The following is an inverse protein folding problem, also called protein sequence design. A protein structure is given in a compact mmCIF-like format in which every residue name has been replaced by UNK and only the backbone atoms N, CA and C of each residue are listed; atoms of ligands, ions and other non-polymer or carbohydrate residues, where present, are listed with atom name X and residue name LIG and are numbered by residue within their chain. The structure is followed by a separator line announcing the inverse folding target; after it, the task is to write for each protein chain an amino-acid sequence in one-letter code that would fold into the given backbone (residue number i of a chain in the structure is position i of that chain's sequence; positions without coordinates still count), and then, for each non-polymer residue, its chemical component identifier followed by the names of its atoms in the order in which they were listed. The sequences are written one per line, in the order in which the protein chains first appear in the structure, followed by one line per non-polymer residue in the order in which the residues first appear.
data_IF_986848930976
#
_entry.id   IF_986848930976
#
_cell.length_a   1.000
_cell.length_b   1.000
_cell.length_c   1.000
_cell.angle_alpha   90.00
_cell.angle_beta   90.00
_cell.angle_gamma   90.00
#
_symmetry.space_group_name_H-M   'P 1'
#
loop_
_entity.id
_entity.type
_entity.pdbx_description
1 polymer ?
#
# COMPACT_ATOMS: atom_id res chain seq x y z
N UNK A 1 -9.55 -15.27 -15.30
CA UNK A 1 -8.10 -15.75 -16.11
C UNK A 1 -6.94 -15.88 -14.69
N UNK A 2 -6.56 -17.36 -15.02
CA UNK A 2 -5.73 -18.10 -13.92
C UNK A 2 -4.87 -17.55 -13.22
N UNK A 3 -4.02 -17.39 -11.94
CA UNK A 3 -3.47 -16.39 -10.99
C UNK A 3 -1.96 -16.86 -11.46
N UNK A 4 -1.30 -16.73 -11.82
CA UNK A 4 0.35 -17.13 -11.85
C UNK A 4 1.03 -17.60 -11.13
N UNK A 5 0.49 -17.34 -9.76
CA UNK A 5 1.13 -17.83 -8.67
C UNK A 5 -0.26 -18.54 -7.97
N UNK A 6 -0.15 -20.19 -7.48
CA UNK A 6 -1.50 -20.30 -6.74
C UNK A 6 -0.98 -20.43 -5.17
N UNK A 7 -2.81 -19.90 -4.60
CA UNK A 7 -2.42 -20.13 -3.09
C UNK A 7 -1.81 -21.09 -2.48
N UNK A 8 -0.37 -20.37 -1.77
CA UNK A 8 0.49 -21.45 -0.35
C UNK A 8 -0.69 -22.32 0.06
N UNK A 9 -0.35 -23.42 -0.02
CA UNK A 9 -1.12 -24.40 1.35
C UNK A 9 -0.25 -24.67 2.55
N UNK A 10 -1.20 -23.81 3.63
CA UNK A 10 -0.82 -23.50 4.99
C UNK A 10 -0.03 -24.75 5.84
N UNK A 11 -0.56 -25.80 5.31
CA UNK A 11 -0.22 -26.92 5.71
C UNK A 11 0.82 -27.56 5.15
N UNK A 12 1.58 -27.17 3.74
CA UNK A 12 2.27 -27.61 3.28
C UNK A 12 3.68 -26.70 2.97
N UNK A 13 3.99 -25.60 3.81
CA UNK A 13 4.62 -24.32 3.78
C UNK A 13 6.02 -24.87 4.40
N UNK A 14 7.22 -24.25 3.42
CA UNK A 14 8.84 -24.27 4.06
C UNK A 14 9.02 -24.14 5.00
N UNK A 15 10.18 -24.53 6.09
CA UNK A 15 10.47 -23.65 7.26
C UNK A 15 10.28 -21.90 7.16
N UNK A 16 11.37 -21.04 5.90
CA UNK A 16 11.46 -20.11 5.84
C UNK A 16 10.03 -19.47 5.39
N UNK A 17 9.06 -20.14 4.50
CA UNK A 17 7.76 -19.63 4.43
C UNK A 17 6.50 -19.86 5.26
N UNK A 18 6.70 -20.64 6.49
CA UNK A 18 5.71 -20.65 7.60
C UNK A 18 6.44 -19.48 8.88
N UNK A 19 7.33 -19.43 8.88
CA UNK A 19 8.09 -18.03 9.39
C UNK A 19 7.26 -17.52 9.04
N UNK A 20 7.57 -16.69 8.20
CA UNK A 20 6.73 -15.26 7.44
C UNK A 20 5.43 -15.56 7.26
N UNK A 21 4.35 -16.54 6.62
CA UNK A 21 3.86 -16.36 7.18
C UNK A 21 2.67 -16.11 8.63
N UNK A 22 3.58 -16.69 9.13
CA UNK A 22 2.90 -16.45 10.96
C UNK A 22 2.99 -15.32 11.39
N UNK A 23 4.28 -14.53 11.24
CA UNK A 23 4.59 -12.78 11.05
C UNK A 23 3.51 -11.98 10.38
N UNK A 24 2.92 -12.88 9.91
CA UNK A 24 2.09 -11.80 8.38
C UNK A 24 0.71 -12.05 9.41
N UNK A 25 -0.04 -13.28 9.18
CA UNK A 25 -0.91 -13.44 9.86
C UNK A 25 -1.41 -13.66 11.36
N UNK A 26 -0.52 -13.80 12.09
CA UNK A 26 -0.11 -13.49 13.66
C UNK A 26 0.21 -12.20 13.74
N UNK A 27 0.83 -11.39 13.15
CA UNK A 27 1.67 -10.30 13.26
C UNK A 27 0.22 -9.11 13.62
N UNK A 28 1.11 -7.47 13.79
CA UNK A 28 0.30 -6.53 13.83
C UNK A 28 -1.10 -6.42 13.03
N UNK A 29 -0.80 -6.79 11.69
CA UNK A 29 -1.43 -6.78 10.59
C UNK A 29 -3.06 -6.98 11.11
N UNK A 30 -3.07 -8.60 11.69
CA UNK A 30 -3.58 -9.29 12.55
C UNK A 30 -4.65 -8.51 13.47
N UNK A 31 -4.41 -7.83 13.73
CA UNK A 31 -4.47 -7.52 15.31
C UNK A 31 -5.45 -6.45 15.08
N UNK A 32 -6.68 -5.84 15.85
CA UNK A 32 -7.60 -4.17 15.66
C UNK A 32 -8.64 -4.92 14.58
N UNK A 33 -9.06 -3.31 14.33
CA UNK A 33 -9.53 -3.32 13.58
C UNK A 33 -9.63 -4.08 11.59
N UNK A 34 -10.20 -5.26 11.49
CA UNK A 34 -9.38 -5.69 10.41
C UNK A 34 -10.75 -5.35 9.36
N UNK A 35 -9.95 -3.92 8.16
CA UNK A 35 -10.79 -3.70 6.91
C UNK A 35 -10.74 -4.18 5.80
N UNK A 36 -9.71 -5.35 5.59
CA UNK A 36 -9.97 -6.40 4.85
C UNK A 36 -9.11 -7.23 5.31
N UNK A 37 -9.57 -8.43 4.30
CA UNK A 37 -9.11 -10.48 4.89
C UNK A 37 -7.64 -10.54 4.75
N UNK A 38 -7.00 -10.72 5.60
CA UNK A 38 -5.44 -10.97 5.14
C UNK A 38 -5.46 -12.64 4.67
N UNK A 39 -6.27 -13.33 5.14
CA UNK A 39 -6.29 -14.95 4.68
C UNK A 39 -7.87 -15.20 3.88
N UNK A 40 -7.47 -16.45 3.02
CA UNK A 40 -8.63 -16.83 2.31
C UNK A 40 -9.45 -17.26 3.13
N UNK A 41 -10.96 -18.48 2.37
CA UNK A 41 -11.27 -19.27 3.65
C UNK A 41 -10.48 -20.53 3.42
N UNK A 42 -9.34 -20.80 3.12
CA UNK A 42 -8.73 -22.17 2.72
C UNK A 42 -7.57 -21.72 3.95
N UNK A 43 -7.21 -20.24 4.38
CA UNK A 43 -6.12 -20.24 5.09
C UNK A 43 -5.06 -19.31 4.85
N UNK A 44 -5.01 -19.72 3.08
CA UNK A 44 -4.19 -19.23 2.54
C UNK A 44 -3.82 -17.56 2.58
N UNK A 45 -2.73 -16.73 2.16
CA UNK A 45 -2.74 -15.51 2.22
C UNK A 45 -3.32 -14.89 1.31
N UNK A 46 -3.69 -13.77 1.32
CA UNK A 46 -4.38 -12.86 0.22
C UNK A 46 -2.98 -11.98 -0.20
N UNK A 47 -3.78 -11.41 -1.84
CA UNK A 47 -3.05 -10.46 -2.39
C UNK A 47 -1.43 -10.78 -2.56
N UNK A 48 -0.73 -9.34 -2.30
CA UNK A 48 0.67 -9.79 -2.01
C UNK A 48 1.19 -10.12 -1.21
N UNK A 49 0.78 -11.02 -0.03
CA UNK A 49 1.40 -11.70 0.89
C UNK A 49 1.49 -12.92 0.75
N UNK A 50 0.46 -13.11 -0.38
CA UNK A 50 1.16 -14.95 -0.93
C UNK A 50 2.11 -14.75 -1.67
N UNK A 51 2.25 -13.26 -2.70
CA UNK A 51 3.61 -13.48 -3.16
C UNK A 51 4.74 -14.03 -2.56
N UNK A 52 4.85 -12.66 -1.48
CA UNK A 52 5.84 -12.45 -0.71
C UNK A 52 6.48 -14.16 -0.41
N UNK A 53 5.85 -15.42 0.01
CA UNK A 53 6.03 -16.86 0.31
C UNK A 53 6.82 -17.17 -1.07
N UNK A 54 7.10 -16.73 -2.31
CA UNK A 54 7.81 -17.03 -3.46
C UNK A 54 9.18 -16.83 -3.00
N UNK A 55 9.73 -15.94 -2.20
CA UNK A 55 11.01 -15.10 -1.60
C UNK A 55 11.03 -14.67 -0.15
N UNK A 56 10.67 -15.95 1.01
CA UNK A 56 10.60 -15.22 2.22
C UNK A 56 11.64 -14.25 3.00
N UNK A 57 13.06 -14.35 2.34
CA UNK A 57 13.78 -13.04 3.08
C UNK A 57 13.43 -12.18 2.41
N UNK A 58 13.20 -12.15 0.97
CA UNK A 58 12.78 -10.61 0.58
C UNK A 58 11.38 -10.27 0.97
N UNK A 59 10.01 -10.97 0.78
CA UNK A 59 8.94 -11.00 1.14
C UNK A 59 8.87 -10.56 2.77
N UNK A 60 9.69 -10.89 3.74
CA UNK A 60 9.75 -10.81 5.30
C UNK A 60 10.68 -9.62 5.36
N UNK A 61 11.36 -8.95 4.24
CA UNK A 61 11.92 -7.39 4.17
C UNK A 61 10.88 -6.43 3.63
N UNK A 62 10.10 -6.57 2.88
CA UNK A 62 9.13 -5.81 1.94
C UNK A 62 7.98 -6.18 3.63
N UNK A 63 7.49 -6.69 4.02
CA UNK A 63 6.39 -7.27 5.10
C UNK A 63 7.03 -5.92 6.29
N UNK A 64 8.31 -5.92 6.60
CA UNK A 64 9.08 -5.07 7.84
C UNK A 64 8.66 -3.68 6.66
N UNK A 65 9.16 -3.36 5.64
CA UNK A 65 9.11 -2.16 4.76
C UNK A 65 7.53 -1.54 5.01
N UNK A 66 6.91 -2.66 5.00
CA UNK A 66 5.30 -1.73 4.96
C UNK A 66 4.53 -1.74 6.22
N UNK A 67 5.48 -2.45 7.26
CA UNK A 67 4.80 -1.96 8.65
C UNK A 67 5.29 -1.00 9.12
N UNK A 68 6.37 -0.63 8.74
CA UNK A 68 6.98 0.55 9.06
C UNK A 68 6.79 1.69 8.37
N UNK A 69 6.20 1.72 6.99
CA UNK A 69 5.31 2.92 6.53
C UNK A 69 4.10 2.99 7.78
N UNK A 70 3.16 1.67 7.57
CA UNK A 70 1.77 2.02 8.11
C UNK A 70 1.80 2.15 9.65
N UNK A 71 2.30 1.75 10.67
CA UNK A 71 3.20 2.23 11.98
C UNK A 71 3.90 2.74 12.73
N UNK A 72 4.95 3.37 12.23
CA UNK A 72 6.01 4.26 12.41
C UNK A 72 6.25 5.40 11.69
N UNK A 73 5.37 5.26 10.61
CA UNK A 73 5.82 6.62 9.79
C UNK A 73 4.99 8.07 10.16
N UNK A 74 5.46 9.24 9.88
CA UNK A 74 4.78 10.42 10.61
C UNK A 74 3.76 10.96 9.57
N UNK A 75 3.39 10.40 8.24
CA UNK A 75 2.24 11.09 7.69
C UNK A 75 0.74 10.24 8.62
N UNK A 76 0.14 11.52 8.62
CA UNK A 76 -1.12 11.00 8.96
C UNK A 76 -2.24 9.63 8.40
N UNK A 77 -3.03 8.74 8.76
CA UNK A 77 -3.52 8.26 9.00
C UNK A 77 -4.09 8.32 7.42
N UNK A 78 -4.64 9.73 7.33
CA UNK A 78 -6.01 10.26 5.97
C UNK A 78 -4.91 10.27 4.75
N UNK A 79 -3.81 11.64 5.20
CA UNK A 79 -2.99 11.48 3.93
C UNK A 79 -2.14 10.35 3.58
N UNK A 80 -1.91 9.21 4.27
CA UNK A 80 -1.08 7.63 3.58
C UNK A 80 -2.07 7.38 3.21
N UNK A 81 -3.43 7.16 3.27
CA UNK A 81 -4.28 6.55 2.41
C UNK A 81 -4.65 7.07 1.14
N UNK A 82 -4.87 8.79 1.32
CA UNK A 82 -4.34 9.20 0.11
C UNK A 82 -3.62 8.93 -0.82
N UNK A 83 -1.90 9.13 -0.30
CA UNK A 83 -1.27 8.53 -1.16
C UNK A 83 -1.41 7.46 -2.02
N UNK A 84 -1.45 6.41 -0.80
CA UNK A 84 -1.83 4.55 -1.06
C UNK A 84 -2.73 4.56 -2.86
N UNK A 85 -4.49 5.49 -2.21
CA UNK A 85 -5.02 5.09 -3.75
C UNK A 85 -4.62 5.81 -4.52
N UNK A 86 -3.98 7.14 -4.47
CA UNK A 86 -3.05 7.48 -5.98
C UNK A 86 -2.21 6.25 -6.84
N UNK A 87 -1.68 5.91 -5.98
CA UNK A 87 -0.88 4.79 -6.41
C UNK A 87 -1.44 3.72 -6.72
N UNK A 88 -2.42 3.43 -5.74
CA UNK A 88 -3.26 2.62 -7.16
C UNK A 88 -4.33 2.69 -8.25
N UNK A 89 -4.43 4.08 -8.23
CA UNK A 89 -5.55 4.47 -9.11
C UNK A 89 -3.94 3.96 -10.81
N UNK A 90 -2.73 4.96 -10.34
CA UNK A 90 -1.95 5.01 -11.71
C UNK A 90 -1.44 3.58 -12.05
N UNK A 91 -1.48 2.61 -11.28
CA UNK A 91 -0.88 0.68 -11.60
C UNK A 91 -2.49 0.42 -12.31
N UNK A 92 -3.85 0.95 -11.58
CA UNK A 92 -4.81 0.19 -12.07
C UNK A 92 -5.00 -1.15 -10.96
N UNK A 93 -4.62 -1.05 -9.58
CA UNK A 93 -4.59 -2.21 -9.02
C UNK A 93 -5.97 -2.02 -8.44
N UNK A 94 -6.29 -3.26 -8.49
CA UNK A 94 -7.85 -3.38 -7.92
C UNK A 94 -7.53 -4.23 -6.26
N UNK A 95 -6.79 -4.70 -6.62
CA UNK A 95 -6.45 -5.49 -5.03
C UNK A 95 -6.11 -4.35 -3.97
N UNK A 96 -5.35 -3.45 -4.38
CA UNK A 96 -4.83 -1.98 -3.34
C UNK A 96 -6.06 -1.05 -2.96
N UNK A 97 -6.77 -1.30 -4.31
CA UNK A 97 -8.14 -0.02 -4.00
C UNK A 97 -9.06 0.36 -3.12
N UNK A 98 -9.24 -1.77 -3.48
CA UNK A 98 -10.38 -2.42 -2.53
C UNK A 98 -10.00 -2.94 -1.57
N UNK A 99 -8.61 -2.81 -1.05
CA UNK A 99 -8.50 -2.72 0.82
C UNK A 99 -8.03 -1.28 1.01
N UNK A 100 -7.49 -0.79 0.36
CA UNK A 100 -7.42 1.00 0.84
C UNK A 100 -8.50 2.21 0.75
N UNK A 101 -9.69 1.75 -0.25
CA UNK A 101 -10.67 2.40 0.09
C UNK A 101 -11.87 2.21 1.57
N UNK A 102 -11.43 0.75 2.00
CA UNK A 102 -12.04 0.85 3.77
C UNK A 102 -11.22 1.19 4.48
N UNK A 103 -9.87 1.17 4.25
CA UNK A 103 -8.76 1.91 5.36
C UNK A 103 -9.37 3.27 5.13
N UNK A 104 -8.84 4.04 4.13
CA UNK A 104 -9.73 5.54 3.64
C UNK A 104 -10.75 6.07 4.36
N UNK A 105 -11.26 5.17 3.75
CA UNK A 105 -12.80 5.46 4.68
C UNK A 105 -13.54 5.67 6.02
N UNK A 106 -12.42 4.49 6.94
CA UNK A 106 -12.18 4.42 8.31
C UNK A 106 -11.17 5.74 8.78
N UNK A 107 -10.43 5.98 8.23
CA UNK A 107 -9.27 7.29 8.02
C UNK A 107 -10.23 8.68 8.17
N UNK A 108 -11.25 8.33 8.04
CA UNK A 108 -12.63 9.99 7.30
C UNK A 108 -12.90 10.46 6.02
N UNK A 109 -11.61 9.74 4.94
CA UNK A 109 -12.22 10.21 3.40
C UNK A 109 -13.80 9.84 2.85
N UNK A 110 -14.22 11.04 2.38
CA UNK A 110 -15.49 11.08 2.26
C UNK A 110 -15.73 10.64 0.86
N UNK A 111 -16.74 9.54 0.60
CA UNK A 111 -16.95 8.96 -1.15
C UNK A 111 -16.71 10.39 -2.01
N UNK A 112 -17.20 11.22 -1.99
CA UNK A 112 -16.91 12.06 -3.08
C UNK A 112 -14.91 12.38 -3.25
N UNK A 113 -14.03 12.13 -2.35
CA UNK A 113 -12.62 12.00 -2.07
C UNK A 113 -12.39 10.80 -2.40
N UNK A 114 -13.13 9.78 -2.71
CA UNK A 114 -12.56 8.48 -2.82
C UNK A 114 -12.94 8.04 -3.98
N UNK A 115 -14.08 8.87 -4.85
CA UNK A 115 -14.34 8.87 -6.04
C UNK A 115 -13.47 9.93 -6.51
N UNK A 116 -12.42 10.89 -6.33
CA UNK A 116 -11.57 11.73 -6.72
C UNK A 116 -10.54 10.84 -6.52
N UNK A 117 -9.75 10.30 -6.30
CA UNK A 117 -8.36 9.44 -5.64
C UNK A 117 -8.77 8.34 -7.00
N UNK A 118 -10.21 7.35 -6.78
CA UNK A 118 -10.49 6.69 -7.93
C UNK A 118 -9.94 7.33 -9.33
N UNK A 119 -10.30 8.29 -9.67
CA UNK A 119 -9.75 8.54 -11.00
C UNK A 119 -8.77 9.36 -10.97
N UNK A 120 -7.50 9.10 -9.78
CA UNK A 120 -6.66 9.62 -9.69
C UNK A 120 -6.31 11.15 -9.90
N UNK A 121 -7.56 12.16 -9.23
CA UNK A 121 -7.39 13.35 -9.41
C UNK A 121 -6.95 13.99 -7.70
N UNK A 122 -5.81 14.64 -7.96
CA UNK A 122 -5.19 15.20 -6.44
C UNK A 122 -6.01 16.32 -5.80
N UNK A 123 -6.65 16.83 -7.05
CA UNK A 123 -7.28 18.37 -6.37
C UNK A 123 -8.05 18.43 -5.93
N UNK A 124 -8.56 17.32 -5.51
CA UNK A 124 -9.98 17.38 -4.33
C UNK A 124 -9.52 17.63 -3.11
N UNK A 125 -7.93 18.03 -3.02
CA UNK A 125 -7.59 18.04 -1.48
C UNK A 125 -6.92 19.47 -1.71
N UNK A 126 -6.81 19.79 0.08
CA UNK A 126 -6.20 21.27 0.18
C UNK A 126 -5.17 21.05 1.02
N UNK A 127 -4.50 22.21 1.47
CA UNK A 127 -3.48 22.14 2.66
C UNK A 127 -2.35 21.05 2.46
N UNK A 128 -2.16 20.71 3.59
CA UNK A 128 -0.97 19.79 3.56
C UNK A 128 -1.69 18.29 2.92
N UNK A 129 -2.83 17.63 3.28
CA UNK A 129 -3.55 16.90 2.19
C UNK A 129 -2.81 17.01 0.53
N UNK A 130 -3.66 18.46 0.09
CA UNK A 130 -2.99 18.80 -1.52
C UNK A 130 -1.80 18.18 -1.58
N UNK A 131 -0.79 18.98 -1.06
CA UNK A 131 0.59 18.97 -1.17
C UNK A 131 0.99 17.28 -1.15
N UNK A 132 0.89 16.56 -0.24
CA UNK A 132 0.61 14.84 -0.58
C UNK A 132 0.27 14.69 -1.38
N UNK A 133 -0.95 14.38 -1.92
CA UNK A 133 -1.82 14.19 -3.56
C UNK A 133 -0.91 14.59 -4.09
N UNK A 134 -0.71 15.75 -4.46
CA UNK A 134 0.23 16.57 -5.76
C UNK A 134 1.85 15.89 -6.09
N UNK A 135 2.06 15.79 -4.88
CA UNK A 135 3.70 15.36 -4.62
C UNK A 135 3.52 13.86 -5.41
N UNK A 136 2.58 12.98 -4.82
CA UNK A 136 2.35 11.97 -4.66
C UNK A 136 2.35 11.38 -6.63
N UNK A 137 1.24 12.52 -7.11
CA UNK A 137 1.15 12.31 -8.29
C UNK A 137 2.72 12.32 -9.61
N UNK A 138 3.55 13.41 -9.22
CA UNK A 138 4.77 13.63 -9.74
C UNK A 138 6.03 12.95 -9.18
N UNK A 139 5.37 12.21 -7.71
CA UNK A 139 7.04 10.83 -7.83
C UNK A 139 6.26 9.58 -8.67
N UNK A 140 5.09 9.34 -8.88
CA UNK A 140 5.16 8.61 -10.06
C UNK A 140 5.32 8.61 -11.18
N UNK A 141 5.55 9.60 -11.72
CA UNK A 141 6.36 10.33 -13.09
C UNK A 141 7.48 10.19 -12.88
N UNK A 142 8.19 10.14 -11.48
CA UNK A 142 9.43 9.48 -11.38
C UNK A 142 10.76 11.24 -10.54
N UNK A 143 10.11 12.04 -10.27
CA UNK A 143 10.57 12.85 -9.68
C UNK A 143 9.44 14.09 -9.10
N UNK A 144 10.21 15.23 -8.30
CA UNK A 144 9.77 16.42 -7.60
C UNK A 144 10.57 17.10 -8.34
N UNK A 145 9.80 18.55 -9.09
CA UNK A 145 10.44 19.30 -9.26
C UNK A 145 10.80 19.77 -8.62
N UNK A 146 11.93 21.03 -8.45
CA UNK A 146 12.57 22.21 -7.60
C UNK A 146 11.42 23.22 -6.79
N UNK A 147 10.69 23.60 -7.16
CA UNK A 147 9.41 24.23 -6.68
C UNK A 147 8.18 23.48 -5.73
N UNK A 148 7.60 22.15 -6.61
CA UNK A 148 6.83 20.68 -5.08
C UNK A 148 7.82 20.80 -4.27
N UNK A 149 9.34 20.39 -4.44
CA UNK A 149 10.08 20.13 -3.81
C UNK A 149 9.85 21.26 -2.36
N UNK A 150 10.37 22.44 -2.97
CA UNK A 150 10.49 23.74 -2.06
C UNK A 150 8.96 23.98 -1.23
N UNK A 151 7.98 23.70 -1.77
CA UNK A 151 6.43 23.77 -1.13
C UNK A 151 6.33 22.45 -0.38
N UNK A 152 6.79 21.48 -0.25
CA UNK A 152 6.77 20.28 -0.14
C UNK A 152 7.72 19.95 1.67
N UNK A 153 8.62 20.93 1.34
CA UNK A 153 9.70 20.38 2.50
C UNK A 153 9.33 21.34 3.55
N UNK A 154 8.55 22.73 2.74
CA UNK A 154 8.28 23.94 4.20
C UNK A 154 6.72 23.39 4.62
N UNK A 155 5.97 22.79 4.05
CA UNK A 155 4.50 22.64 4.32
C UNK A 155 4.48 20.91 5.22
N UNK A 156 5.42 20.10 4.52
CA UNK A 156 5.01 18.52 5.55
C UNK A 156 6.93 18.47 6.00
N UNK A 157 7.64 19.29 5.53
CA UNK A 157 9.00 18.88 6.00
C UNK A 157 9.19 17.14 5.08
N UNK A 158 11.16 17.61 4.99
CA UNK A 158 11.72 16.33 4.58
C UNK A 158 11.83 15.06 5.17
N UNK A 159 11.58 14.93 6.45
CA UNK A 159 11.81 13.60 6.77
C UNK A 159 10.24 13.03 5.71
N UNK A 160 8.92 13.73 6.10
CA UNK A 160 7.59 13.34 5.06
C UNK A 160 7.56 12.77 4.08
N UNK A 161 8.49 13.77 3.23
CA UNK A 161 8.92 13.88 2.27
C UNK A 161 9.80 12.07 1.44
N UNK A 162 10.92 12.40 2.36
CA UNK A 162 11.61 10.94 1.99
C UNK A 162 10.46 9.58 2.90
N UNK A 163 9.22 9.61 3.77
CA UNK A 163 8.33 8.72 3.80
C UNK A 163 7.48 8.82 2.43
N UNK A 164 7.21 9.13 1.96
CA UNK A 164 6.29 9.53 1.18
C UNK A 164 6.88 9.42 -0.46
N UNK A 165 7.83 9.27 -0.53
CA UNK A 165 8.91 8.92 -1.72
C UNK A 165 9.02 6.76 -1.43
N UNK A 166 8.92 6.72 -0.48
CA UNK A 166 9.33 5.46 0.17
C UNK A 166 8.08 4.52 -0.29
N UNK A 167 7.01 5.02 0.34
CA UNK A 167 5.29 4.67 0.27
C UNK A 167 5.16 4.34 -1.29
N UNK A 168 5.04 5.57 -1.76
CA UNK A 168 5.29 5.49 -3.75
C UNK A 168 6.06 4.05 -3.93
N UNK A 169 7.25 3.94 -4.03
CA UNK A 169 7.76 3.04 -4.39
C UNK A 169 7.65 1.45 -3.93
N UNK A 170 7.35 1.93 -2.70
CA UNK A 170 6.78 0.28 -1.73
C UNK A 170 5.27 -0.05 -2.46
N UNK A 171 4.46 0.62 -2.37
CA UNK A 171 3.23 0.74 -3.36
C UNK A 171 3.33 -0.28 -4.93
N UNK A 172 3.94 0.99 -5.28
CA UNK A 172 4.38 0.39 -6.91
C UNK A 172 4.63 -0.81 -7.24
N UNK A 173 5.82 -0.92 -6.11
CA UNK A 173 6.03 -2.58 -6.53
C UNK A 173 5.71 -3.13 -5.83
N UNK A 174 4.42 -3.39 -4.87
CA UNK A 174 3.39 -4.24 -4.64
C UNK A 174 2.37 -4.46 -6.38
N UNK A 175 2.16 -2.97 -6.63
CA UNK A 175 0.74 -2.94 -7.55
C UNK A 175 1.48 -3.61 -8.63
N UNK A 176 2.70 -3.49 -9.04
CA UNK A 176 3.43 -4.13 -10.30
C UNK A 176 3.82 -5.80 -10.02
N UNK A 177 3.76 -6.24 -8.61
CA UNK A 177 4.03 -7.82 -8.63
C UNK A 177 2.77 -8.29 -8.64
N UNK A 178 1.34 -7.84 -8.03
CA UNK A 178 -0.06 -8.17 -8.16
C UNK A 178 -0.05 -8.34 -9.63
N UNK A 179 0.20 -7.25 -10.91
CA UNK A 179 -0.27 -7.31 -12.01
C UNK A 179 0.30 -8.73 -12.66
N UNK A 180 1.94 -8.75 -12.36
CA UNK A 180 3.36 -9.51 -12.68
C UNK A 180 2.38 -11.15 -13.18
N UNK A 181 1.90 -11.46 -11.02
CA UNK A 181 1.62 -12.86 -10.49
C UNK A 181 0.29 -12.60 -11.23
N UNK A 182 -0.29 -11.79 -11.33
CA UNK A 182 -2.06 -12.16 -11.87
C UNK A 182 -2.90 -12.43 -10.31
N UNK A 183 -2.43 -11.87 -9.58
CA UNK A 183 -3.13 -11.62 -8.08
C UNK A 183 -4.59 -11.82 -8.11
N UNK A 184 -5.29 -12.68 -7.84
CA UNK A 184 -6.72 -12.10 -7.82
C UNK A 184 -7.01 -11.04 -6.43
N UNK A 185 -8.01 -10.50 -6.81
CA UNK A 185 -8.49 -9.15 -5.55
C UNK A 185 -9.00 -10.46 -3.99
#
# INVERSE_FOLDING_TARGET
MQGRVQPFDPGALAPAQRELFEAIAGGPRAQGPQHFALTRPDGSLRGPFNAFLLAPELGGALQSLGAAIRYRGALTARAREIAILLVAAHWDSEFEREAHQAVGAASGLTPDELAALHDGDPTAFAGDEGVVATATVQLLAGDLDDELWRVASEAIGAEVVFELTTLVGYYSTLALQLRVFRVAP
#
